data_IF_314261629663
#
_entry.id   IF_314261629663
#
_cell.length_a   1.000
_cell.length_b   1.000
_cell.length_c   1.000
_cell.angle_alpha   90.00
_cell.angle_beta   90.00
_cell.angle_gamma   90.00
#
_symmetry.space_group_name_H-M   'P 1'
#
loop_
_entity.id
_entity.type
_entity.pdbx_description
1 polymer ?
#
# COMPACT_ATOMS: atom_id res chain seq x y z
N UNK A 1 16.81 5.03 0.46
CA UNK A 1 16.76 3.85 1.27
C UNK A 1 16.58 3.25 0.94
N UNK A 2 16.74 2.18 -0.41
CA UNK A 2 17.24 0.80 -0.57
C UNK A 2 18.87 0.82 -1.72
N UNK A 3 18.85 1.75 -2.11
CA UNK A 3 20.81 1.89 -2.47
C UNK A 3 21.51 2.38 -1.46
N UNK A 4 22.14 1.60 -0.43
CA UNK A 4 22.71 2.35 0.42
C UNK A 4 24.62 2.27 0.10
N UNK A 5 24.86 1.64 -1.11
CA UNK A 5 26.09 1.37 -1.64
C UNK A 5 26.27 2.77 -3.03
N UNK A 6 25.19 3.39 -3.42
CA UNK A 6 25.00 4.37 -4.01
C UNK A 6 26.31 3.71 -5.81
N UNK A 7 26.07 2.26 -5.66
CA UNK A 7 25.86 1.64 -7.21
C UNK A 7 24.69 2.04 -7.71
N UNK A 8 25.50 2.51 -9.67
CA UNK A 8 24.18 2.24 -10.36
C UNK A 8 23.11 1.17 -10.67
N UNK A 9 23.23 -0.24 -10.27
CA UNK A 9 22.31 -1.75 -10.01
C UNK A 9 22.09 -1.66 -9.09
N UNK A 10 20.99 -1.86 -8.42
CA UNK A 10 20.15 -2.71 -7.44
C UNK A 10 20.72 -3.98 -7.28
N UNK A 11 21.64 -4.45 -6.18
CA UNK A 11 21.85 -5.85 -5.72
C UNK A 11 20.72 -6.85 -5.00
N UNK A 12 20.58 -8.11 -5.33
CA UNK A 12 19.37 -8.80 -4.75
C UNK A 12 18.89 -8.67 -3.08
N UNK A 13 19.64 -8.35 -2.51
CA UNK A 13 19.24 -7.42 -1.71
C UNK A 13 18.59 -6.36 -1.29
N UNK A 14 18.65 -5.02 -2.02
CA UNK A 14 18.08 -4.02 -2.48
C UNK A 14 17.08 -4.58 -3.25
N UNK A 15 17.05 -5.22 -4.29
CA UNK A 15 15.51 -5.78 -4.90
C UNK A 15 14.65 -6.08 -4.29
N UNK A 16 15.21 -7.70 -3.12
CA UNK A 16 14.36 -7.85 -2.61
C UNK A 16 13.30 -7.00 -1.13
N UNK A 17 14.29 -5.57 -1.00
CA UNK A 17 13.77 -4.34 -0.38
C UNK A 17 12.50 -3.82 -1.10
N UNK A 18 12.80 -3.27 -2.53
CA UNK A 18 11.84 -3.01 -3.24
C UNK A 18 10.55 -3.90 -3.56
N UNK A 19 10.82 -5.29 -3.50
CA UNK A 19 9.67 -6.33 -3.95
C UNK A 19 8.75 -6.10 -2.97
N UNK A 20 9.56 -6.42 -1.78
CA UNK A 20 8.61 -6.39 -0.66
C UNK A 20 7.92 -5.02 -0.53
N UNK A 21 8.37 -3.93 -0.59
CA UNK A 21 7.72 -2.28 -0.48
C UNK A 21 6.74 -2.74 -2.00
N UNK A 22 6.79 -3.05 -2.92
CA UNK A 22 5.59 -3.01 -4.00
C UNK A 22 4.72 -4.09 -3.61
N UNK A 23 5.07 -4.97 -2.70
CA UNK A 23 4.23 -6.15 -2.72
C UNK A 23 3.35 -5.52 -1.32
N UNK A 24 3.55 -5.12 -0.22
CA UNK A 24 2.97 -4.73 0.47
C UNK A 24 1.48 -3.50 0.15
N UNK A 25 2.32 -2.35 -0.67
CA UNK A 25 0.88 -1.12 -1.10
C UNK A 25 0.15 -2.29 -2.31
N UNK A 26 0.99 -3.47 -2.64
CA UNK A 26 -0.15 -4.02 -3.56
C UNK A 26 -1.25 -4.75 -2.86
N UNK A 27 -0.76 -5.14 -1.47
CA UNK A 27 -1.58 -6.10 -0.29
C UNK A 27 -2.60 -4.65 0.32
N UNK A 28 -2.01 -3.53 0.50
CA UNK A 28 -2.88 -2.54 0.90
C UNK A 28 -3.60 -2.25 -0.17
N UNK A 29 -3.64 -2.04 -1.90
CA UNK A 29 -4.42 -1.50 -2.66
C UNK A 29 -5.62 -2.90 -2.89
N UNK A 30 -5.78 -3.64 -2.53
CA UNK A 30 -6.32 -5.15 -2.80
C UNK A 30 -7.65 -4.97 -1.64
N UNK A 31 -7.25 -4.32 -0.15
CA UNK A 31 -7.98 -3.86 0.73
C UNK A 31 -9.23 -3.07 0.76
N UNK A 32 -8.77 -2.46 -0.65
CA UNK A 32 -9.99 -0.84 -0.70
C UNK A 32 -10.56 -1.21 -2.61
N UNK A 33 -9.51 -2.34 -3.33
CA UNK A 33 -10.27 -2.76 -4.47
C UNK A 33 -11.56 -4.04 -4.19
N UNK A 34 -12.62 -3.84 -3.82
CA UNK A 34 -13.12 -4.72 -3.39
C UNK A 34 -14.15 -5.67 -4.47
N UNK A 35 -14.02 -4.85 -5.69
CA UNK A 35 -14.56 -5.45 -6.84
C UNK A 35 -13.55 -6.50 -8.01
N UNK A 36 -12.38 -6.21 -7.39
CA UNK A 36 -11.37 -6.73 -8.08
C UNK A 36 -10.94 -6.01 -9.49
N UNK A 37 -11.79 -4.58 -9.67
CA UNK A 37 -11.60 -4.41 -10.68
C UNK A 37 -9.90 -3.86 -11.77
N UNK A 38 -9.01 -3.34 -10.77
CA UNK A 38 -7.71 -3.30 -10.61
C UNK A 38 -7.82 -1.65 -10.31
N UNK A 39 -8.59 -0.48 -10.00
CA UNK A 39 -8.87 0.25 -10.03
C UNK A 39 -9.63 0.84 -8.38
N UNK A 40 -9.72 2.11 -8.46
CA UNK A 40 -10.55 2.43 -7.07
C UNK A 40 -11.19 3.14 -7.02
N UNK A 41 -12.39 3.20 -7.41
CA UNK A 41 -13.48 3.62 -7.35
C UNK A 41 -13.97 5.07 -6.33
N UNK A 42 -14.76 5.58 -6.74
CA UNK A 42 -15.59 6.84 -5.44
C UNK A 42 -16.04 6.06 -4.38
N UNK A 43 -17.17 4.78 -4.71
CA UNK A 43 -17.84 4.35 -3.87
C UNK A 43 -16.53 2.79 -2.89
N UNK A 44 -15.85 2.91 -3.17
CA UNK A 44 -14.64 2.20 -2.84
C UNK A 44 -13.75 3.08 -1.79
N UNK A 45 -13.14 3.97 -2.20
CA UNK A 45 -12.42 5.09 -1.66
C UNK A 45 -13.45 5.85 -0.12
N UNK A 46 -15.18 5.93 -0.30
CA UNK A 46 -15.72 6.54 0.39
C UNK A 46 -15.91 5.19 1.73
N UNK A 47 -15.55 4.17 1.09
CA UNK A 47 -15.50 2.86 1.78
C UNK A 47 -14.67 2.67 2.95
N UNK A 48 -13.14 3.15 2.65
CA UNK A 48 -12.27 3.04 2.88
C UNK A 48 -12.08 3.83 3.96
N UNK A 49 -12.59 5.07 3.27
CA UNK A 49 -12.25 6.65 4.57
C UNK A 49 -13.19 6.36 5.38
N UNK A 50 -14.40 6.12 5.72
CA UNK A 50 -15.48 5.47 6.39
C UNK A 50 -14.89 4.56 7.14
N UNK A 51 -14.22 3.09 6.81
CA UNK A 51 -13.31 2.17 7.95
C UNK A 51 -11.95 2.76 8.47
N UNK A 52 -11.10 4.26 7.92
CA UNK A 52 -10.35 4.35 9.31
C UNK A 52 -10.84 5.87 10.07
N UNK A 53 -12.45 6.04 9.64
CA UNK A 53 -13.07 6.78 10.74
C UNK A 53 -13.47 6.30 11.78
N UNK A 54 -14.06 5.25 11.53
CA UNK A 54 -14.12 4.80 12.89
C UNK A 54 -13.45 4.36 14.06
N UNK A 55 -12.03 4.29 13.33
CA UNK A 55 -11.18 3.97 14.77
C UNK A 55 -10.75 5.33 15.16
N UNK A 56 -10.68 6.56 14.76
CA UNK A 56 -10.60 7.78 15.30
C UNK A 56 -11.46 8.33 16.22
N UNK A 57 -12.89 8.01 16.46
CA UNK A 57 -13.74 8.65 16.94
C UNK A 57 -14.42 7.63 18.15
N UNK A 58 -14.00 7.38 19.09
CA UNK A 58 -14.85 6.85 20.54
C UNK A 58 -13.67 7.16 21.64
N UNK A 59 -13.26 8.30 22.26
CA UNK A 59 -13.44 8.59 23.13
C UNK A 59 -13.65 9.98 23.65
N UNK A 60 -14.39 10.19 23.58
CA UNK A 60 -15.92 11.78 24.42
C UNK A 60 -15.24 11.10 25.73
#
# INVERSE_FOLDING_TARGET
>A
MFDRENKAGVNFSEFTGVWKYITDWQNVFRTYDRDNSGMIDKNELKQALSGFGNSLVLIV
#
